data_IF_774278358729
#
_entry.id   IF_774278358729
#
_cell.length_a   1.000
_cell.length_b   1.000
_cell.length_c   1.000
_cell.angle_alpha   90.00
_cell.angle_beta   90.00
_cell.angle_gamma   90.00
#
_symmetry.space_group_name_H-M   'P 1'
#
loop_
_entity.id
_entity.type
_entity.pdbx_description
1 polymer ?
#
# COMPACT_ATOMS: atom_id res chain seq x y z
N UNK A 1 -40.00 1.65 45.23
CA UNK A 1 -39.66 2.32 43.77
C UNK A 1 -38.37 1.76 43.29
N UNK A 2 -39.15 0.39 42.59
CA UNK A 2 -37.61 0.36 41.85
C UNK A 2 -36.85 1.51 40.69
N UNK A 3 -35.27 0.84 40.69
CA UNK A 3 -34.75 2.48 39.93
C UNK A 3 -34.79 2.04 38.76
N UNK A 4 -35.31 2.75 37.72
CA UNK A 4 -35.38 2.42 36.46
C UNK A 4 -34.04 3.24 35.53
N UNK A 5 -33.66 3.98 36.30
CA UNK A 5 -32.01 4.03 36.04
C UNK A 5 -31.10 3.13 35.66
N UNK A 6 -30.95 2.05 36.34
CA UNK A 6 -30.42 0.91 35.94
C UNK A 6 -30.03 -0.22 34.66
N UNK A 7 -31.66 -0.47 33.60
CA UNK A 7 -31.82 -0.89 33.01
C UNK A 7 -31.83 0.28 31.71
N UNK A 8 -31.80 1.22 32.07
CA UNK A 8 -31.82 2.76 30.87
C UNK A 8 -29.72 2.74 30.70
N UNK A 9 -29.21 2.65 32.11
CA UNK A 9 -27.65 2.99 31.53
C UNK A 9 -27.47 1.63 31.00
N UNK A 10 -27.77 0.52 31.43
CA UNK A 10 -27.34 -0.67 30.61
C UNK A 10 -27.70 -0.91 29.44
N UNK A 11 -28.81 -0.51 28.75
CA UNK A 11 -29.66 -0.41 27.66
C UNK A 11 -28.44 0.59 26.74
N UNK A 12 -28.26 1.71 27.12
CA UNK A 12 -27.43 2.77 26.42
C UNK A 12 -25.66 2.30 26.32
N UNK A 13 -24.90 1.64 27.59
CA UNK A 13 -24.04 0.51 27.57
C UNK A 13 -24.22 -0.36 26.08
N UNK A 14 -25.04 -0.90 26.15
CA UNK A 14 -25.41 -1.87 25.09
C UNK A 14 -25.43 -0.94 23.79
N UNK A 15 -25.92 0.07 23.70
CA UNK A 15 -26.02 0.68 22.49
C UNK A 15 -25.02 1.28 21.73
N UNK A 16 -23.60 1.44 22.82
CA UNK A 16 -22.04 2.11 22.47
C UNK A 16 -21.33 0.28 22.39
N UNK A 17 -21.70 -0.43 22.51
CA UNK A 17 -20.90 -1.98 22.08
C UNK A 17 -20.89 -1.66 20.27
N UNK A 18 -21.55 -1.67 19.47
CA UNK A 18 -21.05 -1.44 18.39
C UNK A 18 -20.32 -0.64 17.08
N UNK A 19 -19.84 0.80 18.38
CA UNK A 19 -18.50 1.33 18.84
C UNK A 19 -16.91 1.07 18.37
N UNK A 20 -16.91 -0.04 18.79
CA UNK A 20 -15.51 -1.03 18.62
C UNK A 20 -15.71 -1.03 16.64
N UNK A 21 -15.22 -0.44 15.93
CA UNK A 21 -15.00 -0.60 14.71
C UNK A 21 -13.93 -1.48 14.90
N UNK A 22 -13.30 -2.39 14.72
CA UNK A 22 -12.40 -3.34 14.23
C UNK A 22 -11.72 -2.17 12.94
N UNK A 23 -10.91 -1.31 13.66
CA UNK A 23 -9.76 -0.66 12.50
C UNK A 23 -8.98 -2.33 11.76
N UNK A 24 -10.10 -2.26 10.72
CA UNK A 24 -9.19 -3.04 9.61
C UNK A 24 -7.72 -2.26 9.50
N UNK A 25 -6.84 -3.42 9.18
CA UNK A 25 -5.38 -2.84 9.21
C UNK A 25 -5.58 -1.96 6.81
N UNK A 26 -6.36 -0.58 7.05
CA UNK A 26 -6.93 -0.66 6.23
C UNK A 26 -5.56 0.33 5.57
N UNK A 27 -5.17 -0.26 3.99
CA UNK A 27 -3.42 0.26 3.57
C UNK A 27 -2.96 -0.64 3.91
N UNK A 28 -2.81 -1.79 4.44
CA UNK A 28 -1.65 -2.67 5.40
C UNK A 28 -1.58 -3.84 3.89
N UNK A 29 -0.58 -3.89 3.25
CA UNK A 29 0.01 -4.70 2.79
C UNK A 29 0.81 -6.10 2.83
N UNK A 30 -0.16 -7.11 2.67
CA UNK A 30 0.42 -8.32 4.03
C UNK A 30 1.53 -9.33 2.40
N UNK A 31 2.09 -10.10 2.93
CA UNK A 31 3.24 -10.45 2.37
C UNK A 31 2.64 -11.72 1.50
N UNK A 32 3.54 -11.39 0.27
CA UNK A 32 2.66 -11.93 -1.36
C UNK A 32 1.42 -11.16 -1.99
N UNK A 33 1.03 -9.82 -1.34
CA UNK A 33 0.68 -9.13 -2.18
C UNK A 33 1.52 -8.15 -3.53
N UNK A 34 1.13 -8.16 -4.47
CA UNK A 34 2.02 -7.92 -5.74
C UNK A 34 0.55 -6.92 -6.76
N UNK A 35 1.25 -6.03 -7.44
CA UNK A 35 1.08 -5.29 -8.49
C UNK A 35 1.51 -5.33 -9.55
N UNK A 36 1.13 -5.51 -10.93
CA UNK A 36 1.22 -5.60 -12.28
C UNK A 36 1.53 -4.45 -12.86
N UNK A 37 2.42 -4.30 -13.49
CA UNK A 37 2.73 -2.85 -14.29
C UNK A 37 1.54 -3.23 -15.55
N UNK A 38 0.71 -2.28 -15.40
CA UNK A 38 -0.45 -2.15 -16.80
C UNK A 38 -1.09 -0.66 -16.81
N UNK A 39 -1.46 -0.03 -18.04
CA UNK A 39 -1.96 0.84 -17.49
C UNK A 39 -3.11 1.31 -16.47
N UNK A 40 -4.02 0.22 -16.54
CA UNK A 40 -5.00 0.28 -15.03
C UNK A 40 -4.19 -0.61 -13.75
N UNK A 41 -3.28 -0.64 -13.52
CA UNK A 41 -2.93 -1.09 -12.75
C UNK A 41 -3.21 -0.33 -11.47
N UNK A 42 -3.88 -1.44 -10.31
CA UNK A 42 -4.21 -0.79 -9.07
C UNK A 42 -3.13 -0.44 -8.31
N UNK A 43 -3.52 0.70 -7.68
CA UNK A 43 -2.20 1.34 -6.74
C UNK A 43 -2.44 0.67 -5.68
N UNK A 44 -1.09 0.72 -4.85
CA UNK A 44 -1.39 1.02 -3.03
C UNK A 44 -1.52 2.20 -2.74
N UNK A 45 -2.74 2.13 -1.88
CA UNK A 45 -3.44 3.46 -1.13
C UNK A 45 -3.78 3.34 0.37
N UNK A 46 -3.34 4.47 1.17
CA UNK A 46 -4.27 4.39 2.61
C UNK A 46 -5.14 5.36 2.36
N UNK A 47 -6.42 5.04 2.94
CA UNK A 47 -7.62 5.42 3.09
C UNK A 47 -7.69 6.76 2.80
N UNK A 48 -6.78 7.81 4.07
CA UNK A 48 -6.50 8.88 4.20
C UNK A 48 -5.78 9.49 3.89
N UNK A 49 -4.84 8.84 2.90
CA UNK A 49 -3.24 9.40 2.04
C UNK A 49 -3.69 10.04 1.16
N UNK A 50 -2.99 11.06 0.10
CA UNK A 50 -3.37 11.84 -0.70
C UNK A 50 -1.91 11.05 -1.92
N UNK A 51 -1.04 10.07 -1.57
CA UNK A 51 -0.31 9.61 -1.88
C UNK A 51 -0.63 7.99 -2.42
N UNK A 52 -0.50 7.66 -3.44
CA UNK A 52 -0.21 6.00 -3.96
C UNK A 52 0.77 5.42 -4.21
N UNK A 53 1.34 4.33 -3.93
CA UNK A 53 2.36 3.63 -4.58
C UNK A 53 2.23 2.71 -5.65
N UNK A 54 2.78 2.72 -6.17
CA UNK A 54 2.81 1.54 -7.67
C UNK A 54 3.33 1.87 -9.19
N UNK A 55 2.89 1.30 -10.43
CA UNK A 55 3.60 1.77 -11.57
C UNK A 55 2.81 3.00 -12.09
N UNK A 56 3.67 3.63 -13.04
CA UNK A 56 3.28 4.97 -13.56
C UNK A 56 4.29 4.68 -15.08
N UNK A 57 2.97 5.34 -16.22
CA UNK A 57 3.50 4.67 -17.43
C UNK A 57 4.36 5.81 -17.87
N UNK A 58 5.33 5.56 -18.82
CA UNK A 58 6.24 6.71 -18.92
C UNK A 58 5.24 7.45 -20.55
N UNK A 59 5.75 8.49 -20.65
CA UNK A 59 4.56 9.34 -21.46
C UNK A 59 5.28 9.42 -22.77
N UNK A 60 6.69 9.07 -22.90
CA UNK A 60 6.94 8.72 -24.51
C UNK A 60 7.36 7.21 -24.52
N UNK A 61 6.18 6.19 -23.75
CA UNK A 61 6.57 4.70 -24.01
C UNK A 61 5.68 4.22 -23.07
N UNK A 62 4.56 3.97 -23.73
CA UNK A 62 3.54 3.19 -23.65
C UNK A 62 3.85 1.79 -23.06
N UNK A 63 4.73 1.22 -23.17
CA UNK A 63 5.28 -0.37 -23.02
C UNK A 63 6.24 -0.31 -21.75
N UNK A 64 6.38 0.96 -20.75
CA UNK A 64 7.21 1.10 -19.85
C UNK A 64 6.61 1.90 -18.78
N UNK A 65 7.00 1.30 -17.61
CA UNK A 65 6.41 2.26 -16.65
C UNK A 65 7.70 2.29 -15.25
N UNK A 66 7.56 3.23 -14.51
CA UNK A 66 8.47 3.53 -13.20
C UNK A 66 7.19 3.51 -12.06
N UNK A 67 8.30 2.65 -11.06
CA UNK A 67 7.89 1.99 -10.05
C UNK A 67 7.74 3.70 -8.99
N UNK A 68 6.49 3.91 -8.65
CA UNK A 68 6.72 5.67 -8.07
C UNK A 68 5.86 5.62 -7.22
N UNK A 69 5.97 6.55 -6.07
CA UNK A 69 5.13 7.16 -5.45
C UNK A 69 4.86 8.95 -5.97
N UNK A 70 3.19 9.11 -6.17
CA UNK A 70 3.02 10.36 -6.76
C UNK A 70 1.54 10.68 -5.50
N UNK A 71 1.59 12.39 -5.73
CA UNK A 71 -0.11 12.41 -5.28
C UNK A 71 -1.09 12.22 -6.50
N UNK A 72 -2.28 11.50 -5.49
CA UNK A 72 -2.92 10.95 -6.47
C UNK A 72 -4.87 11.82 -6.91
N UNK A 73 -4.72 12.58 -6.00
CA UNK A 73 -5.96 13.56 -5.96
C UNK A 73 -6.17 14.96 -6.46
N UNK A 74 -4.84 14.97 -7.18
CA UNK A 74 -4.95 16.04 -8.26
C UNK A 74 -4.78 14.81 -9.56
N UNK A 75 -5.48 15.85 -10.80
CA UNK A 75 -5.80 15.13 -11.94
C UNK A 75 -4.19 15.00 -12.85
N UNK A 76 -3.20 16.14 -12.52
CA UNK A 76 -2.05 15.67 -13.13
C UNK A 76 -1.20 15.28 -12.22
N UNK A 77 -0.72 14.05 -12.74
CA UNK A 77 0.06 13.26 -11.32
C UNK A 77 1.46 13.13 -11.08
N UNK A 78 1.32 14.51 -9.98
CA UNK A 78 2.56 14.79 -9.17
C UNK A 78 3.71 12.94 -8.63
N UNK A 79 4.59 13.05 -9.31
CA UNK A 79 5.73 12.11 -8.63
C UNK A 79 6.79 12.91 -7.69
N UNK A 80 6.56 12.31 -6.55
CA UNK A 80 7.32 12.64 -5.50
C UNK A 80 8.47 11.82 -5.24
N UNK A 81 8.25 10.85 -5.67
CA UNK A 81 9.66 9.56 -5.48
C UNK A 81 9.58 8.72 -6.43
N UNK A 82 10.56 8.25 -7.32
CA UNK A 82 10.49 6.53 -7.61
C UNK A 82 11.90 5.90 -7.74
N UNK A 83 11.78 4.90 -8.20
CA UNK A 83 11.99 3.63 -7.66
C UNK A 83 12.72 3.22 -9.38
N UNK A 84 13.94 2.42 -9.98
CA UNK A 84 13.85 1.54 -10.69
C UNK A 84 14.85 2.64 -12.07
N UNK A 85 14.80 3.66 -11.55
CA UNK A 85 15.80 5.05 -12.19
C UNK A 85 15.86 4.99 -13.71
N UNK A 86 17.03 4.46 -14.18
CA UNK A 86 17.48 3.98 -15.72
C UNK A 86 16.92 2.76 -16.53
N UNK A 87 16.46 1.76 -15.47
CA UNK A 87 15.47 0.21 -15.82
C UNK A 87 14.35 0.65 -15.95
N UNK A 88 13.47 1.49 -16.19
CA UNK A 88 12.46 1.06 -16.27
C UNK A 88 11.44 -0.09 -17.04
N UNK A 89 10.79 -0.10 -15.90
CA UNK A 89 9.75 -1.72 -15.75
C UNK A 89 8.83 -1.90 -17.13
N UNK A 90 9.50 -3.17 -18.05
CA UNK A 90 7.78 -3.23 -19.14
C UNK A 90 6.96 -3.98 -18.74
N UNK A 91 6.09 -3.48 -19.89
CA UNK A 91 4.55 -4.11 -19.65
C UNK A 91 4.21 -5.75 -18.54
N UNK A 92 3.23 -5.57 -17.65
CA UNK A 92 3.82 -6.94 -17.10
C UNK A 92 4.88 -7.14 -16.08
N UNK A 93 5.16 -6.73 -15.99
CA UNK A 93 6.32 -6.23 -13.91
C UNK A 93 5.68 -6.42 -13.26
N UNK A 94 6.46 -7.41 -12.64
CA UNK A 94 5.49 -6.75 -11.04
C UNK A 94 6.74 -6.63 -9.63
N UNK A 95 5.67 -5.81 -8.87
CA UNK A 95 6.24 -5.40 -7.64
C UNK A 95 5.60 -6.06 -6.54
N UNK A 96 6.24 -7.22 -6.03
CA UNK A 96 5.81 -8.14 -4.88
C UNK A 96 6.34 -7.82 -3.35
N UNK A 97 5.69 -7.81 -2.32
CA UNK A 97 5.82 -7.89 -1.32
C UNK A 97 6.50 -9.18 -0.85
N UNK A 98 7.73 -9.38 -0.87
CA UNK A 98 8.32 -11.06 0.02
C UNK A 98 8.81 -10.49 1.58
N UNK A 99 8.46 -11.71 2.57
CA UNK A 99 9.17 -11.91 3.74
C UNK A 99 10.53 -11.73 3.92
N UNK A 100 11.40 -12.51 3.35
CA UNK A 100 12.67 -12.49 3.21
C UNK A 100 13.03 -11.38 1.77
N UNK A 101 12.58 -10.87 1.57
CA UNK A 101 13.56 -9.99 0.42
C UNK A 101 12.82 -8.39 0.26
N UNK A 102 11.78 -8.36 0.95
CA UNK A 102 11.35 -6.46 0.82
C UNK A 102 10.39 -6.70 -0.26
N UNK A 103 10.54 -5.40 -0.66
CA UNK A 103 9.51 -5.23 -2.08
C UNK A 103 10.64 -5.59 -3.20
N UNK A 104 10.47 -6.37 -3.92
CA UNK A 104 11.33 -6.82 -5.11
C UNK A 104 10.19 -6.30 -6.59
N UNK A 105 10.88 -5.69 -7.24
CA UNK A 105 9.94 -5.60 -9.12
C UNK A 105 11.05 -6.56 -9.41
N UNK A 106 9.95 -7.16 -10.46
CA UNK A 106 10.91 -8.29 -11.34
C UNK A 106 9.97 -7.81 -12.65
N UNK A 107 10.83 -8.52 -13.83
CA UNK A 107 10.14 -8.03 -15.13
C UNK A 107 9.50 -9.15 -15.43
N UNK A 108 8.66 -9.35 -16.86
CA UNK A 108 7.53 -10.62 -17.09
C UNK A 108 8.10 -11.65 -16.85
N UNK A 109 9.70 -12.03 -17.34
CA UNK A 109 10.63 -13.31 -17.39
C UNK A 109 10.75 -13.71 -15.30
N UNK A 110 10.30 -12.93 -14.55
CA UNK A 110 11.17 -13.17 -13.10
C UNK A 110 12.77 -12.23 -12.77
N UNK A 111 13.25 -11.37 -13.98
CA UNK A 111 14.77 -10.88 -13.76
C UNK A 111 14.42 -9.60 -12.98
N UNK A 112 15.33 -9.87 -11.98
CA UNK A 112 15.41 -8.37 -10.83
C UNK A 112 15.39 -7.27 -11.82
N UNK A 113 14.67 -6.49 -11.64
CA UNK A 113 14.83 -5.33 -11.86
C UNK A 113 15.52 -4.04 -10.88
N UNK A 114 14.90 -4.28 -9.45
CA UNK A 114 14.98 -3.44 -8.50
C UNK A 114 14.63 -4.23 -7.12
N UNK A 115 15.19 -3.89 -5.72
CA UNK A 115 14.14 -4.02 -4.68
C UNK A 115 14.86 -3.42 -4.17
N UNK A 116 13.78 -3.32 -2.13
CA UNK A 116 14.33 -2.51 -1.50
C UNK A 116 15.48 -2.99 -0.55
N UNK A 117 16.04 -2.38 0.08
CA UNK A 117 16.87 -2.89 1.34
C UNK A 117 15.92 -3.52 2.28
N UNK A 118 16.37 -4.56 2.95
CA UNK A 118 15.71 -5.05 4.05
C UNK A 118 17.01 -5.25 5.03
N UNK A 119 17.12 -4.63 6.28
CA UNK A 119 18.03 -5.52 7.39
C UNK A 119 17.13 -6.44 7.86
N UNK A 120 18.16 -7.19 8.92
CA UNK A 120 17.81 -8.78 9.57
C UNK A 120 16.46 -8.85 9.90
N UNK A 121 15.91 -9.72 9.82
CA UNK A 121 14.15 -10.06 9.92
C UNK A 121 13.54 -10.34 9.03
N UNK A 122 12.23 -10.57 8.98
CA UNK A 122 11.33 -11.00 8.02
C UNK A 122 10.23 -10.09 8.25
N UNK A 123 10.19 -9.41 6.81
CA UNK A 123 8.75 -8.44 6.50
C UNK A 123 7.36 -9.41 7.02
N UNK A 124 6.71 -8.58 7.56
CA UNK A 124 5.36 -8.86 8.06
C UNK A 124 4.04 -8.32 7.09
N UNK A 125 4.40 -6.99 7.15
CA UNK A 125 3.55 -6.15 6.47
C UNK A 125 3.94 -4.71 6.08
N UNK A 126 3.85 -3.95 4.95
CA UNK A 126 3.60 -2.86 4.46
C UNK A 126 2.72 -1.56 4.17
N UNK A 127 3.16 -0.74 4.30
CA UNK A 127 1.97 0.23 4.18
C UNK A 127 2.54 1.67 3.41
N UNK A 128 1.66 2.55 3.25
CA UNK A 128 1.57 3.82 2.61
C UNK A 128 0.91 4.62 3.85
N UNK A 129 1.55 5.72 4.66
CA UNK A 129 1.74 6.46 5.48
C UNK A 129 0.77 7.47 4.81
N UNK A 130 0.07 8.67 5.61
CA UNK A 130 0.12 10.27 5.09
C UNK A 130 1.27 11.35 4.91
N UNK A 131 2.37 10.80 4.97
CA UNK A 131 3.41 11.34 5.23
C UNK A 131 4.16 11.09 4.40
N UNK A 132 4.24 10.60 3.16
CA UNK A 132 4.41 10.09 2.03
C UNK A 132 5.69 9.15 2.28
N UNK A 133 5.29 8.24 3.16
CA UNK A 133 6.28 7.24 3.67
C UNK A 133 5.92 6.02 3.34
N UNK A 134 6.30 4.53 2.80
CA UNK A 134 6.14 3.62 2.34
C UNK A 134 6.95 2.88 3.18
N UNK A 135 6.23 2.39 4.45
CA UNK A 135 6.70 1.92 5.25
C UNK A 135 6.54 0.12 5.60
N UNK A 136 8.24 -0.69 5.75
CA UNK A 136 8.01 -2.04 6.07
C UNK A 136 8.22 -2.43 7.49
N UNK A 137 7.25 -3.00 7.84
CA UNK A 137 7.26 -3.82 9.44
C UNK A 137 7.62 -4.95 9.20
N UNK A 138 8.27 -5.61 10.33
CA UNK A 138 9.43 -6.73 10.60
C UNK A 138 8.93 -7.41 11.94
N UNK A 139 8.68 -8.30 12.32
CA UNK A 139 9.05 -9.10 13.25
C UNK A 139 10.50 -8.85 14.34
#
# INVERSE_FOLDING_TARGET
MASVLHPLLSAYLLLLLPLVTAQSGAGEIGVGSSIKASRDAKSWVYPSSDFAFGFQQLENNEDLFILAIWYYKVQIRTIVWYANGYKPAPTRSKIELIADRGLVLSDPRGQLIWRSEIATGKVTVARMNDTCNFEIKKI
#
